data_IF_454478860244
#
_entry.id   IF_454478860244
#
_cell.length_a   1.000
_cell.length_b   1.000
_cell.length_c   1.000
_cell.angle_alpha   90.00
_cell.angle_beta   90.00
_cell.angle_gamma   90.00
#
_symmetry.space_group_name_H-M   'P 1'
#
loop_
_entity.id
_entity.type
_entity.pdbx_description
1 polymer ?
#
# COMPACT_ATOMS: atom_id res chain seq x y z
N UNK A 1 -16.56 21.63 14.82
CA UNK A 1 -17.78 21.98 14.13
C UNK A 1 -18.37 20.57 13.60
N UNK A 2 -19.69 20.06 14.84
CA UNK A 2 -20.30 18.99 14.62
C UNK A 2 -21.93 19.36 13.48
N UNK A 3 -21.69 18.38 12.30
CA UNK A 3 -23.18 18.72 11.75
C UNK A 3 -23.96 17.57 11.79
N UNK A 4 -24.47 16.98 12.94
CA UNK A 4 -25.36 16.17 13.70
C UNK A 4 -26.35 16.78 13.78
N UNK A 5 -27.64 16.20 12.90
CA UNK A 5 -28.98 16.18 12.63
C UNK A 5 -28.88 17.55 12.12
N UNK A 6 -28.25 18.12 11.09
CA UNK A 6 -28.53 19.23 10.51
C UNK A 6 -28.43 18.43 9.05
N UNK A 7 -29.70 19.00 8.19
CA UNK A 7 -29.63 18.79 6.64
C UNK A 7 -29.33 20.19 5.99
N UNK A 8 -29.27 19.98 4.03
CA UNK A 8 -28.94 20.39 3.26
C UNK A 8 -27.53 21.82 3.89
N UNK A 9 -26.66 20.87 3.79
CA UNK A 9 -24.97 21.23 4.67
C UNK A 9 -24.20 21.51 3.38
N UNK A 10 -23.68 22.54 2.92
CA UNK A 10 -21.98 22.98 1.79
C UNK A 10 -21.27 23.25 2.62
N UNK A 11 -20.08 22.85 2.73
CA UNK A 11 -18.85 22.59 3.08
C UNK A 11 -18.74 23.10 4.76
N UNK A 12 -19.62 22.54 5.49
CA UNK A 12 -19.59 22.89 6.73
C UNK A 12 -20.91 23.66 7.30
N UNK A 13 -21.58 24.68 6.46
CA UNK A 13 -22.39 25.53 6.55
C UNK A 13 -24.23 24.77 5.96
N UNK A 14 -24.85 25.26 7.45
CA UNK A 14 -26.28 24.77 6.66
C UNK A 14 -27.35 25.95 6.36
N UNK A 15 -27.95 25.67 4.90
CA UNK A 15 -28.67 26.60 4.14
C UNK A 15 -30.56 26.00 4.16
N UNK A 16 -30.97 26.80 4.24
CA UNK A 16 -32.38 26.60 3.79
C UNK A 16 -32.46 25.55 2.53
N UNK A 17 -33.47 24.63 1.95
CA UNK A 17 -34.02 23.78 1.57
C UNK A 17 -33.65 24.37 0.05
N UNK A 18 -34.08 25.28 0.49
CA UNK A 18 -34.44 26.10 -1.44
C UNK A 18 -33.28 26.87 -1.89
N UNK A 19 -32.33 27.57 -0.45
CA UNK A 19 -31.04 28.13 -1.41
C UNK A 19 -29.85 26.41 -1.59
N UNK A 20 -30.01 25.70 -0.38
CA UNK A 20 -29.31 23.98 -1.29
C UNK A 20 -29.38 23.59 -2.50
N UNK A 21 -30.90 23.73 -2.75
CA UNK A 21 -30.88 23.41 -4.05
C UNK A 21 -30.37 24.08 -5.45
N UNK A 22 -30.69 25.58 -5.29
CA UNK A 22 -30.39 26.66 -6.55
C UNK A 22 -28.86 26.40 -5.99
N UNK A 23 -27.73 26.79 -5.12
CA UNK A 23 -26.52 26.23 -4.67
C UNK A 23 -25.89 25.35 -5.59
N UNK A 24 -26.43 23.76 -5.05
CA UNK A 24 -25.76 22.67 -5.67
C UNK A 24 -25.80 22.80 -7.31
N UNK A 25 -27.39 23.06 -7.98
CA UNK A 25 -27.31 23.19 -9.67
C UNK A 25 -26.04 23.93 -9.95
N UNK A 26 -25.91 25.23 -8.90
CA UNK A 26 -24.56 26.11 -9.86
C UNK A 26 -23.42 25.36 -9.40
N UNK A 27 -23.36 24.94 -8.47
CA UNK A 27 -21.87 24.23 -8.04
C UNK A 27 -21.59 22.77 -9.46
N UNK A 28 -22.74 21.82 -9.54
CA UNK A 28 -22.75 21.00 -10.33
C UNK A 28 -22.29 21.70 -11.82
N UNK A 29 -22.81 22.58 -12.52
CA UNK A 29 -22.49 23.30 -13.65
C UNK A 29 -21.44 23.60 -13.47
N UNK A 30 -20.79 24.46 -12.51
CA UNK A 30 -19.48 25.05 -12.46
C UNK A 30 -18.37 23.96 -12.32
N UNK A 31 -18.45 22.61 -11.75
CA UNK A 31 -17.36 21.85 -11.97
C UNK A 31 -17.75 20.88 -13.31
N UNK A 32 -18.77 20.79 -13.51
CA UNK A 32 -18.99 20.45 -15.57
C UNK A 32 -18.71 21.36 -16.26
N UNK A 33 -18.68 22.57 -16.14
CA UNK A 33 -17.62 23.11 -16.96
C UNK A 33 -16.02 23.81 -17.20
N UNK A 34 -16.06 23.38 -15.59
CA UNK A 34 -14.42 23.16 -15.55
C UNK A 34 -13.85 21.49 -16.04
N UNK A 35 -14.60 20.88 -16.19
CA UNK A 35 -14.36 19.23 -16.71
C UNK A 35 -13.72 18.75 -15.18
N UNK A 36 -14.09 19.29 -13.97
CA UNK A 36 -13.66 18.59 -13.09
C UNK A 36 -14.56 17.12 -12.61
N UNK A 37 -15.92 17.62 -13.12
CA UNK A 37 -17.32 16.79 -12.62
C UNK A 37 -16.53 15.23 -12.83
N UNK A 38 -17.00 14.33 -12.24
CA UNK A 38 -16.10 13.16 -11.79
C UNK A 38 -14.76 12.41 -11.90
N UNK A 39 -14.23 13.66 -12.16
CA UNK A 39 -12.64 13.42 -11.74
C UNK A 39 -11.90 12.97 -10.54
N UNK A 40 -11.16 12.29 -9.96
CA UNK A 40 -10.20 12.28 -9.42
C UNK A 40 -9.36 13.62 -9.01
N UNK A 41 -8.92 14.23 -7.33
CA UNK A 41 -8.14 15.46 -7.15
C UNK A 41 -7.09 15.62 -7.82
N UNK A 42 -6.87 16.64 -8.21
CA UNK A 42 -5.50 17.19 -8.84
C UNK A 42 -4.36 16.45 -8.23
N UNK A 43 -3.34 15.85 -8.78
CA UNK A 43 -2.16 15.23 -8.13
C UNK A 43 -1.25 16.38 -7.66
N UNK A 44 -1.37 17.61 -7.97
CA UNK A 44 -0.95 18.55 -7.22
C UNK A 44 -1.52 18.95 -5.88
N UNK A 45 -2.64 18.38 -5.15
CA UNK A 45 -3.10 19.03 -3.96
C UNK A 45 -2.72 17.53 -2.81
N UNK A 46 -2.04 16.77 -3.69
CA UNK A 46 -1.54 15.80 -2.65
C UNK A 46 -0.34 16.36 -1.65
N UNK A 47 -0.43 15.82 -0.19
CA UNK A 47 0.77 16.66 0.63
C UNK A 47 1.92 15.47 0.54
N UNK A 48 2.01 14.65 0.11
CA UNK A 48 2.99 13.80 -0.03
C UNK A 48 3.64 13.30 -1.64
N UNK A 49 4.66 12.98 -1.35
CA UNK A 49 5.50 12.64 -2.46
C UNK A 49 5.01 11.59 -3.41
N UNK A 50 4.92 11.22 -4.89
CA UNK A 50 4.80 10.09 -5.03
C UNK A 50 5.36 9.03 -4.63
N UNK A 51 6.49 8.63 -4.55
CA UNK A 51 7.71 7.76 -3.81
C UNK A 51 7.20 7.21 -2.90
N UNK A 52 6.18 8.19 -1.92
CA UNK A 52 5.63 7.97 -0.55
C UNK A 52 4.61 7.06 -0.48
N UNK A 53 3.80 7.33 -1.42
CA UNK A 53 2.87 6.94 -1.49
C UNK A 53 2.54 5.41 -1.89
N UNK A 54 1.33 4.50 -1.71
CA UNK A 54 0.89 3.31 -2.05
C UNK A 54 1.16 3.42 -3.70
N UNK A 55 0.98 4.62 -4.59
CA UNK A 55 0.72 4.78 -5.50
C UNK A 55 1.82 4.00 -6.57
N UNK A 56 3.24 4.52 -5.76
CA UNK A 56 4.22 3.85 -6.02
C UNK A 56 4.60 2.41 -5.89
N UNK A 57 4.18 1.46 -4.86
CA UNK A 57 4.17 -0.08 -4.55
C UNK A 57 3.47 -0.57 -5.46
N UNK A 58 2.53 0.03 -5.82
CA UNK A 58 1.78 -0.41 -6.72
C UNK A 58 2.06 -0.48 -8.82
N UNK A 59 2.37 1.05 -8.71
CA UNK A 59 2.83 1.24 -10.02
C UNK A 59 4.23 2.29 -9.84
N UNK A 60 5.25 1.11 -9.70
CA UNK A 60 6.80 2.28 -9.39
C UNK A 60 7.18 3.38 -11.13
N UNK A 61 6.96 4.42 -10.42
CA UNK A 61 7.73 5.53 -11.59
C UNK A 61 9.29 5.91 -11.11
N UNK A 62 9.89 6.41 -12.22
CA UNK A 62 10.90 6.93 -12.18
C UNK A 62 10.78 8.12 -11.67
N UNK A 63 11.36 9.04 -10.85
CA UNK A 63 11.48 10.63 -10.52
C UNK A 63 11.02 11.33 -11.43
N UNK A 64 11.41 10.98 -12.79
CA UNK A 64 11.55 12.47 -13.76
C UNK A 64 10.31 12.05 -14.55
N UNK A 65 9.50 11.07 -14.83
CA UNK A 65 8.38 10.36 -15.22
C UNK A 65 7.35 10.59 -14.20
N UNK A 66 7.35 10.66 -13.18
CA UNK A 66 6.87 11.12 -11.97
C UNK A 66 6.09 12.69 -11.96
N UNK A 67 7.51 13.59 -12.27
CA UNK A 67 7.60 14.70 -12.35
C UNK A 67 6.80 15.35 -13.65
N UNK A 68 6.90 14.68 -14.53
CA UNK A 68 6.20 14.80 -15.98
C UNK A 68 4.83 14.91 -15.83
N UNK A 69 4.52 14.01 -14.84
CA UNK A 69 2.45 13.51 -15.15
C UNK A 69 2.32 14.51 -13.74
N UNK A 70 2.91 15.23 -13.34
CA UNK A 70 2.76 16.42 -12.94
C UNK A 70 2.42 15.96 -11.22
N UNK A 71 2.77 14.99 -10.85
CA UNK A 71 3.24 14.77 -9.42
C UNK A 71 4.27 14.56 -8.48
N UNK A 72 4.26 15.29 -7.00
CA UNK A 72 5.03 15.70 -6.18
C UNK A 72 6.13 14.50 -6.16
N UNK A 73 7.27 14.37 -5.98
CA UNK A 73 8.36 13.72 -5.40
C UNK A 73 9.31 14.22 -4.09
N UNK A 74 8.99 13.44 -3.24
CA UNK A 74 10.39 13.53 -2.12
C UNK A 74 11.60 13.53 -2.22
N UNK A 75 12.52 14.05 -1.87
CA UNK A 75 13.67 13.83 -1.97
C UNK A 75 13.94 13.51 -0.22
N UNK A 76 13.17 13.54 0.41
CA UNK A 76 14.06 12.74 1.94
C UNK A 76 14.27 11.62 2.68
N UNK A 77 14.72 11.42 3.06
CA UNK A 77 16.33 10.78 3.64
C UNK A 77 15.68 10.96 5.42
N UNK A 78 15.87 9.82 5.86
CA UNK A 78 15.51 9.47 6.91
C UNK A 78 16.55 9.49 7.80
N UNK A 79 17.20 10.33 8.47
CA UNK A 79 19.01 10.31 9.10
C UNK A 79 18.96 8.98 9.92
N UNK A 80 20.07 8.40 10.07
CA UNK A 80 20.46 7.73 10.68
C UNK A 80 20.20 7.53 11.52
N UNK A 81 19.49 7.05 12.78
CA UNK A 81 19.13 6.98 13.87
C UNK A 81 20.82 6.49 15.40
N UNK A 82 21.05 7.73 16.18
CA UNK A 82 22.04 6.89 17.14
C UNK A 82 21.78 6.57 17.82
N UNK A 83 22.15 5.10 17.74
CA UNK A 83 22.23 3.88 19.38
C UNK A 83 23.28 3.50 19.85
N UNK A 84 22.95 2.93 21.11
CA UNK A 84 24.45 2.96 22.22
C UNK A 84 24.58 1.43 21.98
N UNK A 85 23.75 0.49 21.59
CA UNK A 85 23.72 -0.72 21.83
C UNK A 85 23.41 -1.12 20.19
N UNK A 86 23.93 -2.18 19.30
CA UNK A 86 23.82 -2.65 17.88
C UNK A 86 23.93 -3.89 18.09
N UNK A 87 22.68 -4.63 17.38
CA UNK A 87 22.59 -6.17 17.17
C UNK A 87 22.90 -6.63 15.35
N UNK A 88 23.74 -7.45 15.16
CA UNK A 88 23.47 -7.85 14.10
C UNK A 88 22.07 -9.27 13.43
N UNK A 89 21.43 -9.00 12.49
CA UNK A 89 20.20 -9.73 12.48
C UNK A 89 20.40 -10.93 12.21
N UNK A 90 22.19 -11.55 11.93
CA UNK A 90 22.70 -12.76 12.11
C UNK A 90 23.45 -13.17 13.49
N UNK A 91 23.63 -13.01 14.25
CA UNK A 91 23.63 -13.05 15.69
C UNK A 91 22.10 -13.45 16.54
N UNK A 92 21.00 -13.18 16.27
CA UNK A 92 20.18 -13.67 16.36
C UNK A 92 19.50 -15.01 16.26
N UNK A 93 19.48 -15.68 17.37
CA UNK A 93 19.09 -16.78 17.51
C UNK A 93 18.04 -17.39 16.70
N UNK A 94 18.27 -19.24 16.58
CA UNK A 94 16.73 -19.32 15.63
C UNK A 94 15.59 -19.51 16.47
N UNK A 95 15.62 -19.98 17.40
CA UNK A 95 14.72 -20.25 18.48
C UNK A 95 14.56 -18.86 19.35
N UNK A 96 13.21 -18.64 19.13
CA UNK A 96 12.91 -17.02 19.98
C UNK A 96 12.61 -17.43 21.57
N UNK A 97 12.84 -19.03 21.80
CA UNK A 97 13.25 -18.86 23.77
C UNK A 97 14.48 -18.55 24.56
N UNK A 98 15.27 -18.57 23.22
CA UNK A 98 17.08 -18.26 23.38
C UNK A 98 16.77 -16.43 23.42
N UNK A 99 16.34 -15.96 23.06
CA UNK A 99 15.70 -14.41 23.28
C UNK A 99 16.14 -13.96 24.16
N UNK A 100 16.89 -13.28 24.91
CA UNK A 100 16.55 -12.24 26.00
C UNK A 100 15.61 -10.86 25.85
N UNK A 101 15.15 -10.52 26.76
CA UNK A 101 14.84 -9.27 26.29
C UNK A 101 15.49 -8.37 26.03
N UNK A 102 16.53 -8.16 26.39
CA UNK A 102 17.85 -7.04 26.24
C UNK A 102 18.10 -6.70 24.80
N UNK A 103 17.14 -7.90 24.17
CA UNK A 103 17.16 -7.19 22.20
C UNK A 103 16.04 -5.52 22.54
N UNK A 104 15.44 -5.90 23.45
CA UNK A 104 14.30 -4.39 23.01
C UNK A 104 15.25 -2.70 23.62
N UNK A 105 15.90 -2.83 23.81
CA UNK A 105 17.15 -1.72 23.80
C UNK A 105 18.04 -1.82 22.97
N UNK A 106 18.03 -2.24 21.95
CA UNK A 106 19.23 -2.61 21.00
C UNK A 106 18.67 -2.18 19.20
N UNK A 107 19.44 -1.61 18.50
CA UNK A 107 18.98 -1.45 17.22
C UNK A 107 19.57 -2.15 16.87
N UNK A 108 19.11 -2.89 15.82
CA UNK A 108 19.21 -4.14 14.71
C UNK A 108 19.55 -3.92 13.50
N UNK A 109 20.43 -4.23 12.96
CA UNK A 109 20.84 -4.09 12.03
C UNK A 109 20.22 -4.91 10.61
N UNK A 110 19.34 -4.59 9.46
CA UNK A 110 19.31 -5.69 8.83
C UNK A 110 20.20 -5.85 8.13
N UNK A 111 19.94 -6.99 7.82
CA UNK A 111 20.94 -7.97 6.51
C UNK A 111 21.14 -7.49 5.38
N UNK A 112 19.89 -7.34 4.81
CA UNK A 112 19.89 -6.51 3.27
C UNK A 112 19.98 -5.22 3.17
N UNK A 113 19.32 -4.42 3.63
CA UNK A 113 19.11 -3.00 3.53
C UNK A 113 20.29 -2.31 4.68
N UNK A 114 20.90 -3.23 5.57
CA UNK A 114 21.83 -2.37 6.50
C UNK A 114 21.20 -1.03 7.57
N UNK A 115 19.55 -1.05 6.99
CA UNK A 115 19.01 -0.26 8.08
C UNK A 115 18.85 -0.64 9.52
N UNK A 116 19.01 0.08 10.63
CA UNK A 116 18.79 -0.03 11.70
C UNK A 116 16.83 -0.24 11.70
N UNK A 117 16.36 -1.38 12.73
CA UNK A 117 15.25 -1.08 13.42
C UNK A 117 15.25 -2.01 14.87
N UNK A 118 14.34 -1.39 14.94
CA UNK A 118 13.88 -2.12 16.80
C UNK A 118 13.03 -2.98 17.16
N UNK A 119 13.03 -3.91 17.53
CA UNK A 119 11.47 -4.74 18.30
C UNK A 119 10.74 -4.22 19.21
N UNK A 120 9.42 -3.80 19.18
CA UNK A 120 8.91 -3.41 20.54
C UNK A 120 8.12 -4.56 21.41
N UNK A 121 8.32 -4.50 22.75
CA UNK A 121 7.82 -5.32 23.41
C UNK A 121 6.62 -6.02 23.30
N UNK A 122 5.78 -5.30 22.92
CA UNK A 122 4.27 -6.45 22.49
C UNK A 122 4.99 -7.48 21.25
N UNK A 123 5.59 -6.88 19.85
CA UNK A 123 6.11 -7.92 18.95
C UNK A 123 7.12 -9.21 19.70
N UNK A 124 7.69 -8.63 20.51
CA UNK A 124 8.72 -9.77 21.33
C UNK A 124 7.54 -10.78 21.81
N UNK A 125 6.74 -10.12 22.55
CA UNK A 125 5.55 -11.06 23.03
C UNK A 125 4.93 -11.99 22.65
N UNK A 126 4.35 -11.06 21.76
CA UNK A 126 3.71 -11.78 20.29
C UNK A 126 4.63 -13.53 19.76
N UNK A 127 5.83 -12.69 19.71
CA UNK A 127 6.39 -13.69 18.76
C UNK A 127 6.78 -14.80 20.00
N UNK A 128 7.37 -14.87 21.31
CA UNK A 128 7.19 -16.24 21.98
C UNK A 128 5.62 -16.60 21.75
N UNK A 129 4.64 -16.00 22.34
CA UNK A 129 3.06 -16.55 21.94
C UNK A 129 3.01 -17.94 21.30
N UNK A 130 3.40 -17.34 19.79
CA UNK A 130 3.23 -17.90 18.81
C UNK A 130 4.53 -18.72 18.27
N UNK A 131 5.35 -18.64 18.82
CA UNK A 131 6.67 -19.48 18.75
C UNK A 131 7.40 -19.20 17.40
N UNK A 132 7.04 -18.06 17.22
CA UNK A 132 7.75 -17.58 16.03
C UNK A 132 9.24 -16.77 16.10
N UNK A 133 9.76 -17.21 15.00
CA UNK A 133 11.02 -16.62 15.41
C UNK A 133 11.17 -14.72 14.78
N UNK A 134 12.24 -14.05 15.50
CA UNK A 134 12.24 -12.58 15.36
C UNK A 134 12.36 -12.35 13.96
N UNK A 135 12.31 -10.81 13.26
CA UNK A 135 12.26 -11.24 11.82
C UNK A 135 13.77 -10.42 11.39
N UNK A 136 14.75 -11.46 11.12
CA UNK A 136 15.90 -10.46 10.07
C UNK A 136 16.06 -9.57 9.57
N UNK A 137 15.08 -8.71 8.75
CA UNK A 137 14.79 -7.98 8.04
C UNK A 137 14.39 -7.28 8.57
N UNK A 138 14.26 -5.76 8.07
CA UNK A 138 13.15 -4.65 7.93
C UNK A 138 12.21 -4.05 7.87
N UNK A 139 11.25 -3.94 8.42
CA UNK A 139 9.65 -3.91 8.40
C UNK A 139 9.44 -3.71 6.78
N UNK A 140 10.35 -2.38 6.19
CA UNK A 140 9.84 -2.09 4.89
C UNK A 140 10.56 -3.38 4.15
N UNK A 141 11.48 -3.70 4.49
CA UNK A 141 11.89 -4.98 3.96
C UNK A 141 11.08 -6.12 3.54
N UNK A 142 10.39 -6.27 4.60
CA UNK A 142 9.43 -7.67 5.01
C UNK A 142 8.15 -7.55 4.16
N UNK A 143 7.41 -5.66 3.98
CA UNK A 143 6.68 -5.26 3.13
C UNK A 143 6.97 -5.16 1.80
N UNK A 144 7.79 -4.97 1.46
CA UNK A 144 8.23 -4.98 0.01
C UNK A 144 8.32 -6.63 -0.62
N UNK A 145 9.15 -7.67 0.22
CA UNK A 145 8.85 -8.58 0.04
C UNK A 145 7.63 -9.32 -0.18
N UNK A 146 6.58 -8.84 0.53
CA UNK A 146 4.87 -9.35 0.65
C UNK A 146 4.66 -8.93 -0.16
N UNK A 147 4.12 -7.25 -0.60
CA UNK A 147 3.81 -6.79 -2.00
C UNK A 147 4.47 -7.57 -3.00
N UNK A 148 5.51 -8.32 -3.20
CA UNK A 148 6.09 -8.72 -4.22
C UNK A 148 5.19 -10.42 -4.87
N UNK A 149 4.82 -10.98 -3.70
CA UNK A 149 3.95 -12.50 -3.54
C UNK A 149 2.69 -11.53 -4.10
N UNK A 150 2.08 -10.43 -4.42
CA UNK A 150 1.03 -10.40 -4.96
C UNK A 150 0.71 -10.48 -6.43
N UNK A 151 -0.25 -10.78 -6.87
CA UNK A 151 -0.26 -10.69 -8.62
C UNK A 151 -0.50 -9.27 -8.81
N UNK A 152 0.41 -8.94 -10.12
CA UNK A 152 0.44 -7.63 -10.31
C UNK A 152 -1.00 -6.57 -10.63
N UNK A 153 -1.50 -5.77 -11.19
CA UNK A 153 -2.17 -5.28 -11.42
C UNK A 153 -2.76 -4.50 -12.55
N UNK A 154 -2.55 -5.74 -13.21
CA UNK A 154 -2.49 -5.59 -14.95
C UNK A 154 -2.85 -6.71 -15.24
N UNK A 155 -3.61 -6.93 -16.70
CA UNK A 155 -4.35 -7.64 -17.00
C UNK A 155 -4.32 -8.09 -18.20
N UNK A 156 -3.62 -9.51 -18.58
CA UNK A 156 -3.42 -10.01 -19.88
C UNK A 156 -4.52 -10.66 -20.54
N UNK A 157 -4.08 -10.62 -21.69
CA UNK A 157 -5.03 -11.46 -22.49
C UNK A 157 -4.45 -13.11 -22.44
N UNK A 158 -5.10 -13.71 -22.18
CA UNK A 158 -4.68 -15.12 -22.21
C UNK A 158 -5.76 -16.10 -22.92
N UNK A 159 -5.44 -17.57 -23.04
CA UNK A 159 -6.68 -18.15 -23.43
C UNK A 159 -6.49 -19.59 -22.61
N UNK A 160 -8.01 -19.74 -21.92
CA UNK A 160 -8.21 -20.83 -21.34
C UNK A 160 -7.48 -22.12 -21.47
N UNK A 161 -6.62 -23.03 -20.55
CA UNK A 161 -6.29 -24.34 -21.13
C UNK A 161 -6.73 -25.02 -21.04
N UNK A 162 -8.60 -25.26 -21.46
CA UNK A 162 -9.40 -26.68 -21.55
C UNK A 162 -10.11 -25.86 -22.81
N UNK A 163 -10.65 -24.88 -22.66
CA UNK A 163 -11.75 -24.87 -23.77
C UNK A 163 -11.16 -23.34 -24.68
N UNK A 164 -9.66 -23.18 -24.84
CA UNK A 164 -9.26 -22.01 -25.53
C UNK A 164 -10.22 -20.24 -25.17
N UNK A 165 -11.17 -20.13 -24.83
CA UNK A 165 -12.19 -18.91 -24.78
C UNK A 165 -10.79 -17.98 -24.95
N UNK A 166 -10.86 -17.16 -24.85
CA UNK A 166 -10.29 -15.60 -24.39
C UNK A 166 -10.50 -15.02 -23.25
N UNK A 167 -9.51 -15.01 -22.16
CA UNK A 167 -9.66 -15.05 -20.79
C UNK A 167 -8.84 -13.19 -20.84
N UNK A 168 -9.11 -12.76 -19.75
CA UNK A 168 -8.32 -11.69 -18.74
C UNK A 168 -8.22 -12.49 -17.33
N UNK A 169 -6.50 -12.02 -17.12
CA UNK A 169 -6.06 -12.57 -16.02
C UNK A 169 -4.81 -12.15 -15.74
N UNK A 170 -4.67 -11.78 -14.34
CA UNK A 170 -3.80 -10.86 -13.39
C UNK A 170 -1.73 -12.09 -13.90
N UNK A 171 -2.48 -12.88 -14.49
CA UNK A 171 -1.24 -14.13 -14.19
C UNK A 171 -0.62 -13.79 -16.12
N UNK A 172 0.50 -13.76 -15.85
CA UNK A 172 1.74 -13.09 -17.21
C UNK A 172 1.63 -14.83 -18.27
N UNK A 173 1.65 -14.22 -19.61
CA UNK A 173 1.50 -15.58 -20.26
C UNK A 173 3.07 -16.07 -20.38
N UNK A 174 4.07 -15.33 -19.65
CA UNK A 174 5.59 -16.24 -19.69
C UNK A 174 5.14 -17.16 -18.27
N UNK A 175 4.14 -16.85 -17.12
CA UNK A 175 3.89 -17.85 -16.06
C UNK A 175 3.56 -19.16 -16.91
N UNK A 176 4.52 -20.70 -15.97
CA UNK A 176 3.72 -21.56 -16.43
C UNK A 176 2.31 -22.32 -15.83
N UNK A 177 2.09 -21.64 -14.68
CA UNK A 177 0.46 -21.92 -14.14
C UNK A 177 -0.60 -22.20 -15.43
N UNK A 178 -1.31 -22.83 -15.27
CA UNK A 178 -2.51 -23.21 -16.08
C UNK A 178 -3.50 -22.02 -15.67
N UNK A 179 -4.25 -21.31 -16.64
CA UNK A 179 -5.45 -20.45 -16.24
C UNK A 179 -6.51 -20.85 -16.81
N UNK A 180 -7.39 -21.30 -16.49
CA UNK A 180 -8.81 -21.80 -16.26
C UNK A 180 -10.03 -20.51 -16.48
N UNK A 181 -10.73 -20.27 -16.87
CA UNK A 181 -11.90 -19.85 -17.49
C UNK A 181 -12.99 -20.24 -16.43
N UNK A 182 -14.01 -19.45 -15.62
CA UNK A 182 -14.67 -19.60 -15.19
C UNK A 182 -15.30 -21.42 -15.00
N UNK A 183 -16.44 -21.27 -16.48
CA UNK A 183 -17.11 -22.73 -16.33
C UNK A 183 -16.01 -23.91 -16.03
N UNK A 184 -14.46 -24.19 -17.08
CA UNK A 184 -14.19 -24.88 -16.98
C UNK A 184 -13.23 -25.07 -15.54
N UNK A 185 -13.31 -24.28 -14.92
CA UNK A 185 -12.89 -24.26 -13.19
C UNK A 185 -13.77 -24.71 -12.53
N UNK A 186 -15.04 -24.24 -12.36
CA UNK A 186 -16.53 -24.97 -11.96
C UNK A 186 -16.44 -26.55 -11.96
N UNK A 187 -16.45 -27.20 -13.84
CA UNK A 187 -16.79 -28.58 -13.63
C UNK A 187 -15.06 -28.99 -13.43
N UNK A 188 -14.18 -28.72 -12.99
CA UNK A 188 -13.31 -29.57 -12.55
C UNK A 188 -13.22 -30.05 -10.43
N UNK A 189 -14.20 -29.11 -10.01
CA UNK A 189 -14.53 -28.81 -8.55
C UNK A 189 -15.44 -29.47 -8.07
N UNK A 190 -16.82 -29.53 -9.23
CA UNK A 190 -17.95 -30.53 -9.35
C UNK A 190 -17.63 -32.36 -9.21
#
# INVERSE_FOLDING_TARGET
>A
MNLRHKEYCILNKQYSKEHYEELVIRLIEHVQTTGEWGTFFPPQLSAFGYNETVAHEYFPLQKDEATKKGFLWSDYQAPRPTVERVFHAKDIPHDIQDVTDDILDCGIICEVTGKLYRILKSELAYCHTHNIPLPKKHPDQRHTERMKLRLPRELWQRNCAKCEIAIRTPYSPERPEKVLCEKCYTDTIA
#
